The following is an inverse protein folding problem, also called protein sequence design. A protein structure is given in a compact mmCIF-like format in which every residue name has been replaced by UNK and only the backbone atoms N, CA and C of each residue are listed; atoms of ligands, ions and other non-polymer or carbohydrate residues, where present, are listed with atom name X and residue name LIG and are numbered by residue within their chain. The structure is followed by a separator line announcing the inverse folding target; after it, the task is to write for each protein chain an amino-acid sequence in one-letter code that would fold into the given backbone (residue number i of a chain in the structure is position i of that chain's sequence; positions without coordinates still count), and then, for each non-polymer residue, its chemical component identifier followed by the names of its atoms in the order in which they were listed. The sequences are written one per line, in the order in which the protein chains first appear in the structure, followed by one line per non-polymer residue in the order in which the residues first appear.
data_IF_500601168426
#
_entry.id   IF_500601168426
#
_cell.length_a   1.000
_cell.length_b   1.000
_cell.length_c   1.000
_cell.angle_alpha   90.00
_cell.angle_beta   90.00
_cell.angle_gamma   90.00
#
_symmetry.space_group_name_H-M   'P 1'
#
loop_
_entity.id
_entity.type
_entity.pdbx_description
1 polymer ?
#
# COMPACT_ATOMS: atom_id res chain seq x y z
N UNK A 1 -10.72 6.64 4.67
CA UNK A 1 -11.81 7.50 5.55
C UNK A 1 -12.86 6.80 4.64
N UNK A 2 -13.92 6.04 5.43
CA UNK A 2 -14.76 5.15 4.57
C UNK A 2 -15.87 5.76 5.58
N UNK A 3 -17.11 6.67 5.02
CA UNK A 3 -18.71 7.23 5.38
C UNK A 3 -19.41 6.68 4.72
N UNK A 4 -20.45 6.48 5.60
CA UNK A 4 -21.85 5.51 5.29
C UNK A 4 -23.06 6.71 5.29
N UNK A 5 -23.60 7.02 3.90
CA UNK A 5 -24.34 8.02 4.06
C UNK A 5 -25.29 7.55 3.01
N UNK A 6 -26.69 6.95 3.83
CA UNK A 6 -27.08 5.95 3.66
C UNK A 6 -26.88 4.46 2.87
N UNK A 7 -27.68 3.64 1.60
CA UNK A 7 -26.93 3.33 0.57
C UNK A 7 -25.76 3.46 -0.31
N UNK A 8 -25.44 4.58 0.58
CA UNK A 8 -23.84 5.02 -0.54
C UNK A 8 -22.75 5.10 0.56
N UNK A 9 -21.64 4.21 -0.22
CA UNK A 9 -20.73 4.44 0.95
C UNK A 9 -19.85 5.45 -0.24
N UNK A 10 -18.98 6.78 0.74
CA UNK A 10 -18.34 7.87 0.15
C UNK A 10 -16.62 7.02 0.49
N UNK A 11 -15.78 7.22 -0.07
CA UNK A 11 -14.53 7.01 0.49
C UNK A 11 -13.38 8.24 -0.17
N UNK A 12 -12.79 8.33 0.63
CA UNK A 12 -12.07 9.45 0.72
C UNK A 12 -10.08 8.77 0.36
N UNK A 13 -9.58 8.65 -0.81
CA UNK A 13 -8.72 8.04 -1.56
C UNK A 13 -6.82 9.02 -1.35
N UNK A 14 -6.52 8.93 -0.43
CA UNK A 14 -5.14 9.75 -0.22
C UNK A 14 -3.68 9.04 -0.87
N UNK A 15 -3.24 9.94 -1.94
CA UNK A 15 -2.34 9.09 -2.61
C UNK A 15 -1.27 10.26 -2.49
N UNK A 16 0.12 9.50 -2.09
CA UNK A 16 1.48 10.21 -1.75
C UNK A 16 2.48 9.88 -2.48
N UNK A 17 3.03 10.38 -3.96
CA UNK A 17 4.37 9.64 -4.67
C UNK A 17 5.44 11.12 -4.27
N UNK A 18 6.55 10.49 -4.69
CA UNK A 18 7.64 11.13 -4.47
C UNK A 18 8.16 11.15 -6.38
N UNK A 19 7.83 12.34 -7.03
CA UNK A 19 7.76 12.55 -8.27
C UNK A 19 9.53 13.16 -8.61
N UNK A 20 10.08 14.63 -8.44
CA UNK A 20 10.68 14.77 -8.88
C UNK A 20 11.94 14.93 -7.92
N UNK A 21 12.02 15.09 -6.60
CA UNK A 21 12.34 14.53 -5.32
C UNK A 21 13.52 13.88 -5.38
N UNK A 22 15.01 14.16 -5.35
CA UNK A 22 16.24 13.36 -5.62
C UNK A 22 16.26 12.70 -4.13
N UNK A 23 16.87 11.64 -3.10
CA UNK A 23 17.79 11.05 -2.24
C UNK A 23 18.45 12.11 -2.26
N UNK A 24 18.85 13.05 -0.66
CA UNK A 24 20.16 13.28 -0.44
C UNK A 24 20.95 12.85 0.55
N UNK A 25 21.92 12.81 1.15
CA UNK A 25 22.32 12.02 2.65
C UNK A 25 21.86 12.83 3.89
N UNK A 26 21.44 14.14 3.71
CA UNK A 26 20.69 15.20 4.44
C UNK A 26 19.19 14.69 4.90
N UNK A 27 18.81 13.89 3.95
CA UNK A 27 17.20 13.61 4.45
C UNK A 27 16.92 12.73 6.20
N UNK A 28 15.88 13.81 6.48
CA UNK A 28 15.67 13.25 7.96
C UNK A 28 14.48 11.92 7.53
N UNK A 29 14.43 11.46 6.42
CA UNK A 29 13.71 10.34 7.16
C UNK A 29 14.54 9.19 6.67
N UNK A 30 14.06 8.62 8.12
CA UNK A 30 15.49 7.31 8.84
C UNK A 30 15.09 5.77 7.65
N UNK A 31 13.87 5.84 6.66
CA UNK A 31 14.24 4.73 5.97
C UNK A 31 14.54 4.79 4.23
N UNK A 32 14.99 3.89 3.76
CA UNK A 32 14.96 3.88 2.26
C UNK A 32 13.77 4.36 1.68
N UNK A 33 13.83 5.29 0.74
CA UNK A 33 12.82 5.81 -0.50
C UNK A 33 13.77 5.76 -1.53
N UNK A 34 12.52 6.24 -2.22
CA UNK A 34 12.82 6.89 -3.52
C UNK A 34 11.46 7.84 -4.68
N UNK A 35 12.13 8.58 -5.51
CA UNK A 35 10.94 8.75 -6.40
C UNK A 35 11.22 8.49 -8.10
N UNK A 36 9.84 9.22 -8.74
CA UNK A 36 9.51 8.55 -10.24
C UNK A 36 11.22 8.94 -10.95
N UNK A 37 11.79 10.32 -10.44
CA UNK A 37 13.11 11.05 -10.82
C UNK A 37 14.42 10.47 -11.14
N UNK A 38 14.14 9.62 -9.52
CA UNK A 38 15.34 8.92 -9.32
C UNK A 38 15.87 7.39 -10.14
N UNK A 39 14.20 6.95 -10.10
CA UNK A 39 14.18 5.66 -10.83
C UNK A 39 14.56 5.50 -12.22
N UNK A 40 13.83 6.65 -13.19
CA UNK A 40 13.77 7.04 -14.19
C UNK A 40 15.00 7.80 -14.90
N UNK A 41 15.69 8.51 -14.47
CA UNK A 41 16.71 9.35 -14.48
C UNK A 41 15.97 10.45 -15.14
N UNK A 42 14.95 11.06 -15.39
CA UNK A 42 14.43 12.23 -15.69
C UNK A 42 13.47 12.99 -14.77
N UNK A 43 12.78 14.58 -15.18
CA UNK A 43 12.02 14.85 -14.89
C UNK A 43 10.86 14.50 -15.30
N UNK A 44 9.79 14.44 -14.46
CA UNK A 44 8.53 14.43 -15.15
C UNK A 44 7.06 15.42 -14.52
N UNK A 45 6.44 15.85 -15.46
CA UNK A 45 5.30 16.93 -15.30
C UNK A 45 4.15 16.02 -14.45
N UNK A 46 4.01 16.98 -13.31
CA UNK A 46 3.26 16.57 -12.27
C UNK A 46 1.54 15.92 -12.40
N UNK A 47 0.81 17.26 -13.36
CA UNK A 47 -0.17 16.72 -13.97
C UNK A 47 -0.65 15.47 -14.72
N UNK A 48 0.54 14.90 -15.67
CA UNK A 48 0.56 13.93 -16.31
C UNK A 48 0.67 13.13 -15.63
N UNK A 49 1.70 13.10 -13.96
CA UNK A 49 1.41 11.75 -13.35
C UNK A 49 0.33 11.80 -12.90
N UNK A 50 -0.38 12.85 -12.38
CA UNK A 50 -1.82 12.88 -11.96
C UNK A 50 -2.72 12.07 -12.50
N UNK A 51 -2.81 12.52 -13.77
CA UNK A 51 -3.48 12.02 -14.96
C UNK A 51 -3.32 10.62 -15.72
N UNK A 52 -2.22 10.06 -15.31
CA UNK A 52 -1.89 9.04 -15.24
C UNK A 52 -2.44 7.81 -14.28
N UNK A 53 -2.50 8.48 -13.03
CA UNK A 53 -2.63 7.76 -12.03
C UNK A 53 -4.75 7.72 -12.13
N UNK A 54 -5.01 8.86 -12.56
CA UNK A 54 -6.78 8.53 -12.52
C UNK A 54 -7.05 8.14 -13.32
N UNK A 55 -6.80 7.97 -14.78
CA UNK A 55 -7.06 6.87 -15.89
C UNK A 55 -7.33 6.18 -15.25
N UNK A 56 -5.93 5.36 -14.39
CA UNK A 56 -6.28 4.19 -13.98
C UNK A 56 -6.93 3.97 -12.48
N UNK A 57 -7.17 5.06 -11.99
CA UNK A 57 -7.96 4.42 -10.90
C UNK A 57 -9.38 4.75 -10.64
N UNK A 58 -9.85 5.66 -11.65
CA UNK A 58 -11.42 5.82 -11.54
C UNK A 58 -12.03 4.67 -12.21
N UNK A 59 -11.48 4.20 -13.46
CA UNK A 59 -12.31 2.60 -14.03
C UNK A 59 -12.27 1.35 -13.09
N UNK A 60 -11.32 1.68 -12.09
CA UNK A 60 -10.94 0.20 -11.26
C UNK A 60 -12.09 0.48 -9.97
N UNK A 61 -12.62 1.94 -9.67
CA UNK A 61 -13.19 2.49 -9.05
C UNK A 61 -15.30 1.88 -9.42
N UNK A 62 -14.63 2.26 -10.39
CA UNK A 62 -16.30 1.51 -11.26
C UNK A 62 -16.65 0.39 -10.88
N UNK A 63 -15.87 -0.64 -11.05
CA UNK A 63 -16.02 -2.32 -11.22
C UNK A 63 -15.84 -2.20 -9.71
N UNK A 64 -14.99 -1.73 -8.74
CA UNK A 64 -14.62 -2.33 -7.53
C UNK A 64 -15.82 -3.38 -6.81
N UNK A 65 -17.06 -2.56 -6.41
CA UNK A 65 -18.55 -3.39 -6.08
C UNK A 65 -18.33 -5.01 -6.93
N UNK A 66 -17.55 -5.23 -7.89
CA UNK A 66 -18.07 -6.10 -8.19
C UNK A 66 -16.85 -7.07 -9.03
N UNK A 67 -15.85 -6.50 -8.56
CA UNK A 67 -14.67 -7.29 -8.43
C UNK A 67 -14.61 -8.31 -7.51
N UNK A 68 -13.97 -9.64 -8.47
CA UNK A 68 -13.50 -10.82 -7.54
C UNK A 68 -12.04 -10.07 -6.54
N UNK A 69 -12.78 -10.95 -5.44
CA UNK A 69 -10.95 -10.48 -4.24
C UNK A 69 -10.49 -11.57 -4.76
N UNK A 70 -10.32 -12.81 -4.90
CA UNK A 70 -9.33 -13.85 -5.89
C UNK A 70 -8.42 -13.18 -6.92
N UNK A 71 -9.45 -12.45 -7.43
CA UNK A 71 -8.37 -11.76 -8.47
C UNK A 71 -7.85 -10.33 -7.92
N UNK A 72 -8.08 -9.50 -7.28
CA UNK A 72 -7.72 -8.75 -6.22
C UNK A 72 -6.00 -8.91 -5.60
N UNK A 73 -6.26 -10.10 -5.03
CA UNK A 73 -5.04 -11.04 -4.31
C UNK A 73 -4.57 -11.24 -5.42
N UNK A 74 -4.71 -12.18 -6.47
CA UNK A 74 -3.41 -11.94 -7.57
C UNK A 74 -2.84 -10.84 -8.20
N UNK A 75 -3.72 -9.88 -8.47
CA UNK A 75 -3.26 -8.63 -9.17
C UNK A 75 -2.08 -8.26 -8.21
N UNK A 76 -2.84 -7.87 -6.87
CA UNK A 76 -2.03 -7.64 -5.17
C UNK A 76 -0.23 -8.47 -5.45
N UNK A 77 -0.76 -9.79 -5.04
CA UNK A 77 0.59 -10.51 -5.42
C UNK A 77 1.99 -10.17 -6.10
N UNK A 78 1.20 -9.37 -7.64
CA UNK A 78 2.32 -8.97 -8.72
C UNK A 78 3.39 -8.01 -7.93
N UNK A 79 2.46 -7.07 -7.23
CA UNK A 79 3.05 -5.84 -6.63
C UNK A 79 3.45 -5.60 -5.67
N UNK A 80 3.33 -6.88 -4.84
CA UNK A 80 3.88 -6.61 -3.07
C UNK A 80 5.39 -6.71 -3.31
N UNK A 81 5.83 -6.24 -2.94
CA UNK A 81 7.31 -6.03 -2.57
C UNK A 81 7.49 -6.51 -1.06
N UNK A 82 6.45 -6.68 -0.45
CA UNK A 82 7.17 -6.69 0.94
C UNK A 82 7.09 -8.27 1.03
N UNK A 83 6.20 -9.16 0.14
CA UNK A 83 6.11 -10.75 0.20
C UNK A 83 7.35 -11.35 0.67
N UNK A 84 7.51 -12.78 1.60
CA UNK A 84 8.57 -12.87 1.87
C UNK A 84 9.79 -12.11 2.74
N UNK A 85 9.57 -10.95 2.74
CA UNK A 85 10.57 -9.93 3.70
C UNK A 85 10.11 -9.63 5.53
N UNK A 86 10.94 -10.17 5.76
CA UNK A 86 10.88 -9.61 7.29
C UNK A 86 10.16 -8.32 7.67
N UNK A 87 9.12 -8.08 8.69
CA UNK A 87 8.61 -6.71 8.34
C UNK A 87 8.48 -6.85 10.25
N UNK A 88 8.11 -5.42 10.45
CA UNK A 88 7.65 -5.25 11.50
C UNK A 88 6.10 -4.46 11.69
N UNK A 89 5.41 -4.95 12.33
CA UNK A 89 3.75 -4.19 12.39
C UNK A 89 3.53 -3.66 13.80
N UNK A 90 3.35 -2.63 13.83
CA UNK A 90 3.06 -1.80 14.52
C UNK A 90 1.73 -1.45 14.65
N UNK A 91 0.91 -2.52 15.41
CA UNK A 91 -0.13 -2.40 16.42
C UNK A 91 -0.29 -1.53 17.78
N UNK A 92 -0.96 -0.35 17.54
CA UNK A 92 -0.93 0.05 18.88
C UNK A 92 -0.06 0.58 19.54
N UNK A 93 -0.17 -0.26 20.81
CA UNK A 93 1.58 -0.45 21.57
C UNK A 93 2.49 -1.40 21.57
N UNK A 94 1.72 -2.25 20.43
CA UNK A 94 2.81 -3.75 20.14
C UNK A 94 3.22 -3.43 18.93
N UNK A 95 4.45 -4.41 18.83
CA UNK A 95 5.16 -4.88 17.61
C UNK A 95 5.53 -5.42 17.87
N UNK A 96 4.86 -6.39 16.51
CA UNK A 96 4.61 -7.95 16.15
C UNK A 96 5.62 -7.59 14.59
N UNK A 97 6.51 -8.74 14.80
CA UNK A 97 7.27 -9.24 14.01
C UNK A 97 7.08 -10.47 13.32
N UNK A 98 7.59 -10.49 12.14
CA UNK A 98 7.41 -11.71 10.93
C UNK A 98 7.77 -11.48 9.62
N UNK A 99 7.17 -12.29 8.64
CA UNK A 99 7.28 -12.50 7.40
C UNK A 99 6.17 -12.19 6.58
N UNK A 100 5.94 -11.34 5.64
CA UNK A 100 4.83 -10.74 5.25
C UNK A 100 4.89 -11.65 4.37
N UNK A 101 3.55 -11.75 4.22
CA UNK A 101 2.32 -13.00 3.43
C UNK A 101 1.11 -12.79 2.53
N UNK A 102 1.73 -11.07 2.30
CA UNK A 102 0.19 -11.24 1.28
C UNK A 102 -0.55 -10.37 2.00
N UNK A 103 -2.04 -10.62 0.67
CA UNK A 103 -3.00 -10.14 1.64
C UNK A 103 -4.43 -11.00 1.61
N UNK A 104 -5.37 -10.90 2.66
CA UNK A 104 -6.25 -12.02 2.05
C UNK A 104 -7.62 -11.56 1.76
N UNK A 105 -8.56 -12.07 1.61
CA UNK A 105 -9.94 -11.58 1.12
C UNK A 105 -10.17 -11.16 1.81
N UNK A 106 -10.40 -10.43 2.71
CA UNK A 106 -10.75 -9.45 3.37
C UNK A 106 -10.01 -7.54 2.40
N UNK A 107 -8.42 -8.12 1.97
CA UNK A 107 -7.62 -7.23 2.36
C UNK A 107 -6.73 -6.66 3.38
N UNK A 108 -6.65 -7.89 4.57
CA UNK A 108 -5.90 -7.36 5.60
C UNK A 108 -4.32 -8.05 5.57
N UNK A 109 -3.40 -7.38 5.92
CA UNK A 109 -1.88 -8.10 6.01
C UNK A 109 -1.82 -8.91 6.34
N UNK A 110 -1.32 -10.01 6.19
CA UNK A 110 -1.20 -11.46 6.32
C UNK A 110 0.37 -11.44 6.78
N UNK A 111 0.70 -12.05 7.42
CA UNK A 111 2.14 -11.92 8.89
C UNK A 111 2.07 -13.24 9.33
N UNK A 112 3.10 -13.90 8.84
CA UNK A 112 3.47 -15.58 9.18
C UNK A 112 4.31 -14.98 10.65
N UNK A 113 4.26 -15.15 11.77
CA UNK A 113 4.88 -15.40 13.03
C UNK A 113 5.28 -16.40 13.78
N UNK A 114 5.68 -16.27 14.68
CA UNK A 114 7.04 -17.70 15.57
C UNK A 114 5.71 -18.51 15.01
N UNK A 115 6.60 -19.91 14.83
CA UNK A 115 5.64 -21.38 14.90
C UNK A 115 5.04 -21.27 13.11
N UNK A 116 4.99 -20.65 12.30
CA UNK A 116 4.41 -20.86 11.24
C UNK A 116 2.66 -20.08 11.76
N UNK A 117 2.74 -19.32 12.88
CA UNK A 117 1.27 -19.19 13.01
C UNK A 117 0.78 -17.24 11.90
N UNK A 118 0.15 -17.51 11.02
CA UNK A 118 0.23 -16.87 10.33
C UNK A 118 -1.55 -15.47 11.26
N UNK A 119 -1.21 -14.44 11.20
CA UNK A 119 -1.81 -13.49 12.16
C UNK A 119 -1.90 -12.30 10.66
N UNK A 120 -3.56 -11.99 10.55
CA UNK A 120 -4.17 -10.99 9.67
C UNK A 120 -4.28 -9.47 10.85
N UNK A 121 -3.81 -8.64 10.12
CA UNK A 121 -3.40 -7.35 10.97
C UNK A 121 -4.81 -6.22 9.47
N UNK A 122 -5.81 -5.69 10.53
CA UNK A 122 -6.78 -4.45 9.12
C UNK A 122 -5.89 -3.23 9.40
N UNK A 123 -6.03 -2.43 8.08
CA UNK A 123 -5.25 -1.24 8.15
C UNK A 123 -5.39 -0.02 9.29
N UNK A 124 -6.50 -0.20 10.06
CA UNK A 124 -6.60 1.13 10.76
C UNK A 124 -5.56 2.08 11.91
N UNK A 125 -4.68 1.05 12.08
CA UNK A 125 -3.87 0.91 13.55
C UNK A 125 -2.47 1.00 13.00
N UNK A 126 -2.02 0.31 12.09
CA UNK A 126 -0.72 -0.60 11.86
C UNK A 126 0.17 0.11 10.43
N UNK A 127 1.16 0.23 11.67
CA UNK A 127 2.40 0.79 10.59
C UNK A 127 3.16 -0.57 9.94
N UNK A 128 3.59 -0.61 8.64
CA UNK A 128 4.95 -1.26 8.72
C UNK A 128 6.24 -0.64 8.57
N UNK A 129 7.25 -1.58 9.10
CA UNK A 129 8.65 -1.52 8.46
C UNK A 129 9.19 -2.68 8.16
N UNK A 130 10.45 -2.57 7.32
CA UNK A 130 11.21 -3.34 6.86
C UNK A 130 12.18 -3.34 8.15
#
# INVERSE_FOLDING_TARGET
LLEAVGSLQQVVIGIGLNVNRLPTATSAIDQPWSSLRACAGREFDRNQVVAAILTRLLPGLQVFSRLDMAQFQRNWQHWDVLHGCPVRVLAGSEVIEGIACGVDVQGQLRLEVRDGVIKAFSSADVSVRM
#
